data_IF_688096926774
#
_entry.id   IF_688096926774
#
_cell.length_a   1.000
_cell.length_b   1.000
_cell.length_c   1.000
_cell.angle_alpha   90.00
_cell.angle_beta   90.00
_cell.angle_gamma   90.00
#
_symmetry.space_group_name_H-M   'P 1'
#
loop_
_entity.id
_entity.type
_entity.pdbx_description
1 polymer ?
#
# COMPACT_ATOMS: atom_id res chain seq x y z
N UNK A 1 -3.84 42.80 -51.81
CA UNK A 1 -5.37 42.40 -50.71
C UNK A 1 -5.02 42.80 -49.39
N UNK A 2 -4.57 44.35 -48.87
CA UNK A 2 -6.34 45.30 -48.76
C UNK A 2 -7.73 44.34 -47.78
N UNK A 3 -7.86 44.61 -46.44
CA UNK A 3 -8.29 45.93 -46.01
C UNK A 3 -8.05 44.91 -44.16
N UNK A 4 -7.77 45.94 -43.10
CA UNK A 4 -8.16 47.02 -42.71
C UNK A 4 -9.22 47.02 -41.97
N UNK A 5 -9.17 47.41 -40.36
CA UNK A 5 -10.47 47.80 -39.43
C UNK A 5 -10.78 47.17 -38.57
N UNK A 6 -10.89 47.13 -37.79
CA UNK A 6 -11.32 48.54 -36.84
C UNK A 6 -10.97 48.19 -35.26
N UNK A 7 -10.51 48.84 -34.40
CA UNK A 7 -10.71 48.96 -32.49
C UNK A 7 -12.08 50.06 -33.24
N UNK A 8 -12.60 50.51 -31.75
CA UNK A 8 -12.91 51.54 -31.45
C UNK A 8 -12.97 51.43 -29.43
N UNK A 9 -12.32 52.41 -28.73
CA UNK A 9 -11.92 52.71 -27.91
C UNK A 9 -13.30 53.46 -27.06
N UNK A 10 -13.78 52.87 -25.82
CA UNK A 10 -14.53 54.02 -25.05
C UNK A 10 -14.37 53.98 -23.29
N UNK A 11 -13.23 54.98 -23.28
CA UNK A 11 -13.49 55.93 -22.33
C UNK A 11 -14.73 56.30 -21.44
N UNK A 12 -14.80 56.63 -20.14
CA UNK A 12 -13.99 57.23 -19.22
C UNK A 12 -14.46 57.36 -18.02
N UNK A 13 -13.83 57.74 -16.46
CA UNK A 13 -14.32 58.64 -15.81
C UNK A 13 -15.46 58.81 -15.15
N UNK A 14 -15.25 58.20 -13.38
CA UNK A 14 -15.35 59.48 -13.02
C UNK A 14 -15.55 59.23 -11.23
N UNK A 15 -14.29 59.48 -10.53
CA UNK A 15 -14.87 59.54 -8.77
C UNK A 15 -16.07 60.40 -7.93
N UNK A 16 -15.93 60.39 -6.70
CA UNK A 16 -16.71 61.38 -6.12
C UNK A 16 -16.13 60.42 -4.70
N UNK A 17 -15.96 60.11 -3.71
CA UNK A 17 -15.63 61.43 -2.65
C UNK A 17 -16.81 61.58 -1.59
N UNK A 18 -16.55 60.91 -0.77
CA UNK A 18 -17.12 61.44 1.16
C UNK A 18 -18.43 61.25 1.49
N UNK A 19 -18.69 60.56 2.40
CA UNK A 19 -19.30 61.06 3.77
C UNK A 19 -18.78 60.90 5.15
N UNK A 20 -18.83 62.18 5.66
CA UNK A 20 -18.17 61.67 7.40
C UNK A 20 -19.51 61.24 8.24
N UNK A 21 -18.83 60.43 8.79
CA UNK A 21 -19.37 60.89 10.53
C UNK A 21 -20.73 60.92 10.96
N UNK A 22 -20.82 59.74 12.09
CA UNK A 22 -21.28 60.54 13.57
C UNK A 22 -20.37 59.03 14.14
N UNK A 23 -20.54 59.46 15.28
CA UNK A 23 -20.30 58.64 16.91
C UNK A 23 -21.73 58.39 17.78
N UNK A 24 -20.99 57.85 19.15
CA UNK A 24 -21.75 57.26 19.85
C UNK A 24 -22.09 55.84 19.82
N UNK A 25 -22.18 54.37 20.87
CA UNK A 25 -21.76 54.63 22.23
C UNK A 25 -20.95 53.55 23.14
N UNK A 26 -19.88 53.12 22.61
CA UNK A 26 -19.05 52.25 23.93
C UNK A 26 -19.88 51.93 24.93
N UNK A 27 -20.98 51.65 25.05
CA UNK A 27 -21.44 50.82 26.21
C UNK A 27 -20.27 49.46 26.40
N UNK A 28 -19.16 50.21 27.41
CA UNK A 28 -18.32 49.19 28.27
C UNK A 28 -19.69 48.53 29.39
N UNK A 29 -19.53 46.88 28.87
CA UNK A 29 -20.44 46.53 30.42
C UNK A 29 -18.78 46.11 31.44
N UNK A 30 -18.78 46.46 32.10
CA UNK A 30 -17.78 46.09 33.01
C UNK A 30 -18.45 45.03 33.90
N UNK A 31 -17.99 43.82 33.15
CA UNK A 31 -17.96 42.48 33.06
C UNK A 31 -17.34 42.20 34.75
N UNK A 32 -17.85 42.42 35.91
CA UNK A 32 -17.06 41.71 37.23
C UNK A 32 -16.66 40.34 36.67
N UNK A 33 -15.50 39.70 36.85
CA UNK A 33 -14.89 38.33 36.92
C UNK A 33 -14.66 38.67 38.26
N UNK A 34 -15.44 37.62 38.71
CA UNK A 34 -15.11 37.38 39.82
C UNK A 34 -14.11 36.19 40.06
N UNK A 35 -12.81 35.96 39.76
CA UNK A 35 -12.03 35.15 39.98
C UNK A 35 -11.66 34.53 41.17
N UNK A 36 -12.61 32.84 41.22
CA UNK A 36 -12.38 32.12 42.45
C UNK A 36 -10.67 31.33 42.67
N UNK A 37 -9.77 32.10 43.18
CA UNK A 37 -8.83 31.98 43.56
C UNK A 37 -8.94 30.56 44.62
N UNK A 38 -8.43 29.10 44.17
CA UNK A 38 -8.27 28.09 44.93
C UNK A 38 -7.30 28.67 46.16
N UNK A 39 -7.67 28.77 47.82
CA UNK A 39 -6.89 29.42 48.83
C UNK A 39 -6.06 27.64 48.91
N UNK A 40 -4.98 27.42 48.61
CA UNK A 40 -3.95 26.70 49.46
C UNK A 40 -3.95 26.94 50.77
N UNK A 41 -3.67 26.34 51.96
CA UNK A 41 -3.33 26.54 53.42
C UNK A 41 -1.90 26.56 53.50
N UNK A 42 -1.82 27.86 53.90
CA UNK A 42 -0.21 28.39 54.45
C UNK A 42 0.00 27.41 55.77
N UNK A 43 0.90 27.49 56.19
CA UNK A 43 1.52 26.62 57.52
C UNK A 43 1.84 28.55 58.25
N UNK A 44 1.21 28.36 59.49
CA UNK A 44 1.53 30.15 59.97
C UNK A 44 2.75 30.33 61.01
N UNK A 45 4.10 29.59 60.03
CA UNK A 45 5.34 29.70 61.02
C UNK A 45 5.80 30.81 59.77
N UNK A 46 5.66 31.11 59.03
CA UNK A 46 6.53 32.21 57.76
C UNK A 46 5.90 33.49 57.58
N UNK A 47 6.70 34.70 57.05
CA UNK A 47 6.21 36.33 57.66
C UNK A 47 5.84 36.01 56.01
N UNK A 48 4.26 36.35 56.15
CA UNK A 48 3.32 36.54 54.84
C UNK A 48 4.54 37.48 53.66
N UNK A 49 5.26 37.29 52.87
CA UNK A 49 5.91 37.91 51.90
C UNK A 49 4.98 38.03 50.92
N UNK A 50 4.34 39.01 50.21
CA UNK A 50 3.34 39.11 49.11
C UNK A 50 4.35 38.55 47.92
N UNK A 51 4.10 37.52 47.47
CA UNK A 51 4.95 36.95 45.62
C UNK A 51 4.49 38.38 45.06
N UNK A 52 5.62 38.43 44.37
CA UNK A 52 5.07 39.34 42.95
C UNK A 52 4.53 39.10 42.44
N UNK A 53 2.85 39.64 41.51
CA UNK A 53 2.35 38.77 40.65
C UNK A 53 2.37 38.71 39.53
N UNK A 54 2.66 37.37 39.51
CA UNK A 54 2.99 36.32 38.41
C UNK A 54 2.60 37.64 36.72
N UNK A 55 3.84 37.73 36.17
CA UNK A 55 4.18 38.31 34.56
C UNK A 55 3.30 38.45 33.33
N UNK A 56 2.18 39.28 33.25
CA UNK A 56 1.59 39.21 32.15
C UNK A 56 1.73 38.43 31.09
N UNK A 57 1.57 37.12 31.02
CA UNK A 57 1.83 36.39 29.82
C UNK A 57 0.55 36.32 29.01
N UNK A 58 0.47 37.09 27.60
CA UNK A 58 -0.59 37.39 26.85
C UNK A 58 -0.96 35.70 26.32
N UNK A 59 -1.90 35.18 26.23
CA UNK A 59 -1.85 34.05 25.94
C UNK A 59 -1.07 33.99 24.17
N UNK A 60 -0.18 33.30 24.06
CA UNK A 60 0.49 33.35 23.11
C UNK A 60 0.40 32.56 21.34
N UNK A 61 -0.60 32.31 21.84
CA UNK A 61 -1.51 31.96 20.63
C UNK A 61 -3.64 31.46 20.80
N UNK A 62 -4.15 31.75 20.42
CA UNK A 62 -5.65 30.91 20.75
C UNK A 62 -5.35 29.65 21.53
N UNK A 63 -5.85 28.99 22.03
CA UNK A 63 -6.29 27.84 22.75
C UNK A 63 -6.57 26.88 21.32
N UNK A 64 -5.94 25.97 20.80
CA UNK A 64 -6.55 25.08 19.95
C UNK A 64 -7.68 24.68 20.42
N UNK A 65 -9.02 25.08 19.02
CA UNK A 65 -10.08 24.74 19.40
C UNK A 65 -10.66 23.39 19.93
N UNK A 66 -11.82 23.50 20.42
CA UNK A 66 -12.07 22.35 21.52
C UNK A 66 -12.51 21.16 20.11
N UNK A 67 -11.87 19.80 20.73
CA UNK A 67 -11.87 18.73 19.67
C UNK A 67 -13.50 18.52 19.18
N UNK A 68 -13.88 17.97 17.85
CA UNK A 68 -15.08 18.05 17.59
C UNK A 68 -16.27 17.23 18.55
N UNK A 69 -16.02 16.97 19.81
CA UNK A 69 -16.57 16.32 20.87
C UNK A 69 -17.14 17.34 22.18
N UNK A 70 -16.43 19.17 21.67
CA UNK A 70 -16.62 20.09 22.58
C UNK A 70 -17.02 21.05 21.42
N UNK A 71 -17.23 21.26 20.80
CA UNK A 71 -18.06 22.03 19.87
C UNK A 71 -19.30 22.61 20.70
N UNK A 72 -19.56 23.78 20.79
CA UNK A 72 -20.42 24.34 21.98
C UNK A 72 -22.01 23.90 20.53
N UNK A 73 -22.73 22.52 21.76
CA UNK A 73 -23.78 22.31 21.07
C UNK A 73 -25.36 23.79 20.93
N UNK A 74 -24.96 24.35 21.19
CA UNK A 74 -25.21 26.16 20.98
C UNK A 74 -25.62 26.48 19.04
N UNK A 75 -26.82 25.91 18.79
CA UNK A 75 -27.34 26.53 17.25
C UNK A 75 -27.81 27.70 18.12
N UNK A 76 -27.51 28.94 17.52
CA UNK A 76 -28.35 29.82 17.57
C UNK A 76 -29.45 29.69 16.76
N UNK A 77 -30.73 30.16 17.68
CA UNK A 77 -32.34 29.67 17.10
C UNK A 77 -33.02 28.77 17.36
N UNK A 78 -34.27 28.11 16.35
CA UNK A 78 -35.11 27.71 16.96
C UNK A 78 -34.43 26.30 16.39
N UNK A 79 -34.89 25.24 17.18
CA UNK A 79 -34.21 23.93 16.66
C UNK A 79 -35.11 23.40 15.25
N UNK A 80 -34.37 22.89 14.48
CA UNK A 80 -34.84 22.48 13.38
C UNK A 80 -35.97 21.40 12.87
N UNK A 81 -36.85 21.69 12.88
CA UNK A 81 -37.84 20.79 12.36
C UNK A 81 -37.06 19.45 11.77
N UNK A 82 -38.11 18.27 12.06
CA UNK A 82 -36.86 17.02 11.00
C UNK A 82 -37.54 17.14 9.68
N UNK A 83 -38.37 17.73 9.06
CA UNK A 83 -38.72 18.06 7.93
C UNK A 83 -37.50 18.90 7.07
N UNK A 84 -37.54 19.93 8.00
CA UNK A 84 -36.61 21.48 7.57
C UNK A 84 -34.87 20.51 7.48
N UNK A 85 -34.58 19.72 8.00
CA UNK A 85 -33.51 18.98 8.11
C UNK A 85 -33.34 17.84 6.60
N UNK A 86 -35.02 17.41 6.37
CA UNK A 86 -34.79 16.62 5.28
C UNK A 86 -34.85 17.40 4.18
N UNK A 87 -35.47 18.87 4.08
CA UNK A 87 -35.29 19.95 3.17
C UNK A 87 -33.74 20.13 2.82
N UNK A 88 -33.44 20.20 3.70
CA UNK A 88 -31.72 20.87 3.74
C UNK A 88 -30.55 19.86 3.05
N UNK A 89 -30.96 18.39 3.13
CA UNK A 89 -30.60 17.41 2.45
C UNK A 89 -30.55 17.32 0.97
N UNK A 90 -31.82 17.92 0.64
CA UNK A 90 -32.03 17.84 -0.81
C UNK A 90 -31.79 19.59 -1.44
N UNK A 91 -31.69 20.19 -1.17
CA UNK A 91 -31.28 21.79 -1.43
C UNK A 91 -29.71 21.51 -2.08
N UNK A 92 -29.78 21.68 -3.74
CA UNK A 92 -28.70 22.22 -3.96
C UNK A 92 -28.46 23.56 -4.61
N UNK A 93 -27.18 24.13 -3.74
CA UNK A 93 -27.05 24.98 -4.27
C UNK A 93 -25.11 24.84 -5.20
N UNK A 94 -25.09 26.38 -5.68
CA UNK A 94 -23.93 26.28 -6.91
C UNK A 94 -22.59 25.56 -5.73
N UNK A 95 -21.75 24.86 -6.93
CA UNK A 95 -20.52 24.57 -6.54
C UNK A 95 -20.59 23.27 -5.18
N UNK A 96 -21.74 22.79 -4.67
CA UNK A 96 -21.89 22.25 -3.51
C UNK A 96 -21.84 20.98 -3.66
N UNK A 97 -21.83 19.62 -2.85
CA UNK A 97 -21.70 18.12 -3.32
C UNK A 97 -23.43 18.09 -3.59
N UNK A 98 -23.49 17.01 -4.84
CA UNK A 98 -24.91 16.87 -5.08
C UNK A 98 -25.48 15.81 -3.47
N UNK A 99 -27.30 16.45 -3.51
CA UNK A 99 -27.75 16.04 -2.43
C UNK A 99 -27.44 14.27 -2.02
N UNK A 100 -27.85 13.57 -0.75
CA UNK A 100 -27.78 12.59 -0.45
C UNK A 100 -28.66 11.55 -1.53
N UNK A 101 -28.63 10.60 -1.71
CA UNK A 101 -29.72 9.96 -2.42
C UNK A 101 -29.52 10.14 -4.37
N UNK A 102 -28.56 11.10 -4.61
CA UNK A 102 -28.40 10.97 -6.21
C UNK A 102 -27.22 10.12 -6.34
N UNK A 103 -27.44 9.89 -7.53
CA UNK A 103 -26.09 8.61 -8.39
C UNK A 103 -25.05 9.46 -8.21
N UNK A 104 -24.42 10.49 -7.89
CA UNK A 104 -23.22 11.47 -8.37
C UNK A 104 -22.63 11.53 -6.95
N UNK A 105 -23.51 11.61 -5.52
CA UNK A 105 -23.27 11.36 -4.39
C UNK A 105 -23.08 10.00 -4.09
N UNK A 106 -23.83 8.93 -4.78
CA UNK A 106 -22.92 8.07 -4.49
C UNK A 106 -21.78 7.18 -5.24
N UNK A 107 -21.69 7.97 -6.27
CA UNK A 107 -20.18 7.58 -6.74
C UNK A 107 -19.30 8.34 -5.99
N UNK A 108 -19.41 9.51 -5.86
CA UNK A 108 -18.15 10.62 -5.22
C UNK A 108 -18.19 9.90 -3.96
N UNK A 109 -19.19 9.37 -3.40
CA UNK A 109 -18.88 8.85 -1.35
C UNK A 109 -18.40 7.78 -0.93
N UNK A 110 -18.68 6.40 -2.41
CA UNK A 110 -18.52 5.35 -2.28
C UNK A 110 -17.33 4.85 -2.07
N UNK A 111 -16.43 4.42 -1.12
CA UNK A 111 -15.12 4.21 -1.03
C UNK A 111 -14.76 2.95 -1.92
N UNK A 112 -15.49 1.63 -1.69
CA UNK A 112 -15.48 0.62 -2.29
C UNK A 112 -15.81 0.65 -3.57
N UNK A 113 -16.20 1.88 -4.72
CA UNK A 113 -16.71 1.74 -6.14
C UNK A 113 -15.28 2.35 -6.46
N UNK A 114 -14.43 3.33 -5.57
CA UNK A 114 -13.23 3.95 -5.90
C UNK A 114 -11.90 2.77 -5.45
N UNK A 115 -11.76 2.03 -5.07
CA UNK A 115 -10.93 0.84 -4.77
C UNK A 115 -11.13 -0.25 -5.83
N UNK A 116 -12.56 -0.43 -6.20
CA UNK A 116 -12.88 -1.88 -7.24
C UNK A 116 -12.16 -0.72 -8.71
N UNK A 117 -12.46 0.48 -9.10
CA UNK A 117 -12.02 1.09 -10.08
C UNK A 117 -10.88 1.08 -10.16
N UNK A 118 -9.81 1.58 -9.06
CA UNK A 118 -8.21 1.98 -9.31
C UNK A 118 -7.49 0.32 -9.15
N UNK A 119 -8.70 -0.40 -8.17
CA UNK A 119 -8.01 -2.10 -8.70
C UNK A 119 -7.99 -2.06 -10.21
N UNK A 120 -9.48 -2.35 -10.70
CA UNK A 120 -9.39 -2.62 -11.84
C UNK A 120 -8.31 -2.16 -13.29
N UNK A 121 -8.51 -0.92 -12.88
CA UNK A 121 -7.14 -0.04 -14.00
C UNK A 121 -5.81 -0.54 -13.57
N UNK A 122 -5.80 -1.09 -12.42
CA UNK A 122 -4.36 -1.42 -12.17
C UNK A 122 -4.53 -2.82 -12.59
N UNK A 123 -5.17 -3.89 -12.32
CA UNK A 123 -5.29 -5.31 -12.55
C UNK A 123 -5.22 -5.07 -14.33
N UNK A 124 -5.92 -4.44 -14.91
CA UNK A 124 -6.04 -4.32 -16.27
C UNK A 124 -4.32 -4.03 -16.86
N UNK A 125 -4.19 -2.88 -16.10
CA UNK A 125 -2.69 -2.75 -16.99
C UNK A 125 -1.54 -3.71 -16.89
N UNK A 126 -1.51 -4.16 -15.67
CA UNK A 126 -0.92 -5.58 -15.23
C UNK A 126 -0.82 -6.84 -16.07
N UNK A 127 -2.12 -6.88 -16.47
CA UNK A 127 -2.22 -7.55 -17.39
C UNK A 127 -2.22 -7.82 -18.68
N UNK A 128 -2.27 -6.46 -19.27
CA UNK A 128 -1.80 -5.71 -20.56
C UNK A 128 -0.12 -5.83 -20.54
N UNK A 129 0.52 -5.35 -19.53
CA UNK A 129 2.17 -5.62 -19.86
C UNK A 129 2.46 -7.09 -19.97
N UNK A 130 1.74 -7.80 -18.92
CA UNK A 130 2.56 -9.09 -18.84
C UNK A 130 1.74 -9.72 -19.90
N UNK A 131 0.86 -9.73 -20.63
CA UNK A 131 0.41 -9.91 -22.52
C UNK A 131 1.06 -9.60 -22.96
N UNK A 132 1.29 -8.14 -23.29
CA UNK A 132 2.46 -7.98 -24.27
C UNK A 132 3.71 -8.14 -24.18
N UNK A 133 4.16 -8.62 -22.87
CA UNK A 133 5.56 -9.35 -22.63
C UNK A 133 5.79 -10.45 -22.85
N UNK A 134 4.54 -11.53 -23.00
CA UNK A 134 4.51 -13.04 -23.62
C UNK A 134 4.35 -12.77 -24.73
N UNK A 135 3.77 -11.91 -25.40
CA UNK A 135 3.33 -12.17 -27.06
C UNK A 135 4.66 -11.93 -27.58
N UNK A 136 6.28 -11.01 -26.83
CA UNK A 136 7.29 -10.11 -27.40
C UNK A 136 8.56 -11.77 -27.38
N UNK A 137 8.59 -12.11 -26.08
CA UNK A 137 9.43 -12.98 -25.66
C UNK A 137 9.54 -14.22 -25.99
N UNK A 138 7.79 -15.12 -26.25
CA UNK A 138 7.51 -16.57 -26.45
C UNK A 138 7.91 -16.76 -27.68
N UNK A 139 9.25 -18.23 -27.99
CA UNK A 139 9.43 -18.77 -29.20
C UNK A 139 8.36 -19.29 -29.46
N UNK A 140 6.91 -19.37 -28.71
CA UNK A 140 6.14 -20.31 -29.52
C UNK A 140 4.63 -19.38 -30.02
N UNK A 141 4.83 -18.44 -30.33
CA UNK A 141 4.09 -17.56 -30.53
C UNK A 141 3.07 -17.74 -32.00
N UNK A 142 3.80 -18.73 -32.88
CA UNK A 142 2.84 -18.91 -34.05
C UNK A 142 2.14 -20.70 -33.21
N UNK A 143 1.86 -20.71 -32.41
CA UNK A 143 1.24 -21.79 -31.90
C UNK A 143 0.05 -20.94 -31.03
N UNK A 144 -0.47 -19.65 -31.04
CA UNK A 144 -1.16 -19.01 -30.41
C UNK A 144 -2.37 -18.98 -31.25
N UNK A 145 -3.50 -18.92 -30.77
CA UNK A 145 -4.65 -18.85 -31.60
C UNK A 145 -5.13 -17.14 -32.00
N UNK A 146 -5.64 -17.13 -33.04
CA UNK A 146 -5.98 -15.99 -33.85
C UNK A 146 -6.92 -15.34 -33.08
N UNK A 147 -6.44 -14.08 -32.75
CA UNK A 147 -7.47 -12.87 -32.08
C UNK A 147 -8.72 -12.84 -32.75
N UNK A 148 -9.31 -13.56 -34.06
CA UNK A 148 -10.55 -13.64 -34.18
C UNK A 148 -11.35 -14.87 -33.33
N UNK A 149 -10.57 -15.89 -33.17
CA UNK A 149 -10.63 -17.63 -32.64
C UNK A 149 -11.21 -17.04 -31.52
N UNK A 150 -11.16 -15.73 -30.74
CA UNK A 150 -11.57 -16.04 -29.20
C UNK A 150 -12.70 -15.64 -29.19
N UNK A 151 -13.53 -14.62 -30.25
CA UNK A 151 -15.07 -14.39 -30.56
C UNK A 151 -15.66 -15.66 -31.21
N UNK A 152 -15.16 -16.06 -32.11
CA UNK A 152 -15.75 -17.19 -32.69
C UNK A 152 -15.79 -18.74 -31.53
N UNK A 153 -14.83 -18.95 -31.18
CA UNK A 153 -14.41 -20.11 -29.89
C UNK A 153 -13.71 -19.68 -28.71
N UNK A 154 -13.87 -18.81 -27.75
CA UNK A 154 -13.26 -18.45 -26.28
C UNK A 154 -13.00 -19.69 -25.53
N UNK A 155 -13.81 -20.82 -25.23
CA UNK A 155 -13.02 -21.44 -24.59
C UNK A 155 -11.99 -22.23 -25.29
N UNK A 156 -12.06 -22.72 -26.35
CA UNK A 156 -10.44 -23.53 -26.87
C UNK A 156 -9.50 -22.64 -27.45
N UNK A 157 -9.75 -21.13 -28.00
CA UNK A 157 -8.86 -20.39 -27.67
C UNK A 157 -7.94 -19.93 -26.68
N UNK A 158 -9.27 -19.98 -24.94
CA UNK A 158 -8.35 -20.14 -24.07
C UNK A 158 -7.44 -21.41 -23.35
N UNK A 159 -7.96 -22.32 -24.00
CA UNK A 159 -7.28 -23.64 -23.57
C UNK A 159 -6.14 -24.09 -24.33
N UNK A 160 -5.97 -23.74 -25.76
CA UNK A 160 -5.09 -23.57 -26.62
C UNK A 160 -3.68 -22.32 -26.02
N UNK A 161 -4.48 -20.88 -25.81
CA UNK A 161 -3.45 -19.93 -24.85
C UNK A 161 -2.78 -20.77 -23.52
N UNK A 162 -2.94 -20.97 -22.61
CA UNK A 162 -3.25 -22.24 -21.44
C UNK A 162 -1.83 -23.02 -21.76
N UNK A 163 -1.91 -24.24 -23.38
CA UNK A 163 -1.24 -24.94 -23.45
C UNK A 163 -0.20 -24.50 -24.18
N UNK A 164 0.16 -23.04 -24.54
CA UNK A 164 1.47 -22.45 -24.75
C UNK A 164 1.91 -21.56 -23.95
N UNK A 165 1.26 -21.45 -22.99
CA UNK A 165 1.18 -20.81 -21.83
C UNK A 165 2.48 -21.55 -21.08
N UNK A 166 1.77 -22.81 -20.62
CA UNK A 166 2.62 -23.62 -20.32
C UNK A 166 3.98 -24.06 -20.85
N UNK A 167 4.10 -24.19 -22.34
CA UNK A 167 5.17 -24.73 -23.33
C UNK A 167 6.47 -23.51 -22.53
N UNK A 168 5.96 -22.21 -22.77
CA UNK A 168 6.44 -21.13 -22.44
C UNK A 168 7.11 -21.12 -20.86
N UNK A 169 6.19 -21.51 -19.59
CA UNK A 169 6.85 -21.88 -18.25
C UNK A 169 8.31 -23.18 -18.36
N UNK A 170 7.78 -24.11 -19.33
CA UNK A 170 8.87 -25.22 -19.19
C UNK A 170 9.87 -24.72 -19.83
N UNK A 171 9.95 -24.09 -20.78
CA UNK A 171 11.09 -23.60 -21.77
C UNK A 171 12.11 -22.54 -20.66
N UNK A 172 11.06 -21.37 -20.23
CA UNK A 172 12.15 -20.65 -18.96
C UNK A 172 12.68 -21.23 -17.71
N UNK A 173 11.82 -22.80 -17.33
CA UNK A 173 12.36 -23.37 -16.43
C UNK A 173 13.59 -24.13 -16.81
N UNK A 174 13.62 -25.09 -18.13
CA UNK A 174 14.69 -25.57 -18.65
C UNK A 174 15.92 -24.12 -18.71
N UNK A 175 15.68 -23.18 -19.07
CA UNK A 175 17.09 -22.17 -19.65
C UNK A 175 17.51 -21.78 -18.05
N UNK A 176 16.46 -21.72 -17.02
CA UNK A 176 16.88 -21.40 -15.37
C UNK A 176 17.75 -22.21 -15.04
N UNK A 177 17.15 -23.69 -15.13
CA UNK A 177 17.63 -24.61 -14.98
C UNK A 177 19.33 -25.02 -15.62
N UNK A 178 19.48 -24.85 -16.52
CA UNK A 178 20.76 -24.82 -17.53
C UNK A 178 21.64 -23.65 -16.91
N UNK A 179 21.07 -22.74 -16.80
CA UNK A 179 22.15 -21.72 -16.15
C UNK A 179 22.58 -21.77 -14.73
N UNK A 180 21.87 -22.47 -14.02
CA UNK A 180 22.42 -22.92 -12.41
C UNK A 180 23.06 -24.19 -13.13
N UNK A 181 23.27 -25.34 -13.58
CA UNK A 181 23.74 -25.81 -14.03
C UNK A 181 25.46 -25.54 -14.74
N UNK A 182 25.00 -24.75 -15.19
CA UNK A 182 26.62 -24.10 -15.49
C UNK A 182 27.23 -23.44 -14.41
N UNK A 183 26.48 -22.64 -13.42
CA UNK A 183 27.30 -22.30 -12.47
C UNK A 183 27.48 -23.04 -11.31
N UNK A 184 27.03 -24.31 -10.98
CA UNK A 184 27.32 -25.04 -10.48
C UNK A 184 28.39 -25.88 -10.94
N UNK A 185 29.02 -26.18 -12.44
CA UNK A 185 30.14 -26.53 -13.22
C UNK A 185 31.25 -26.08 -12.50
N UNK A 186 30.93 -24.31 -13.12
CA UNK A 186 31.82 -23.54 -12.95
C UNK A 186 32.94 -23.30 -11.02
N UNK A 187 31.50 -23.76 -10.12
CA UNK A 187 32.27 -23.71 -8.86
C UNK A 187 32.77 -24.95 -8.83
N UNK A 188 32.64 -26.06 -9.18
CA UNK A 188 33.02 -27.16 -9.23
C UNK A 188 34.85 -27.71 -10.14
N UNK A 189 34.49 -26.76 -11.05
CA UNK A 189 35.52 -26.69 -11.63
C UNK A 189 37.11 -26.07 -10.94
N UNK A 190 36.19 -25.09 -10.25
CA UNK A 190 36.98 -23.83 -9.50
C UNK A 190 37.35 -24.79 -8.08
N UNK A 191 36.96 -25.76 -7.70
CA UNK A 191 37.09 -26.68 -6.15
C UNK A 191 37.98 -27.72 -6.93
N UNK A 192 38.05 -28.34 -8.00
CA UNK A 192 38.61 -29.29 -8.47
C UNK A 192 40.32 -28.65 -8.71
N UNK A 193 39.93 -27.42 -9.29
CA UNK A 193 41.82 -26.74 -9.58
C UNK A 193 42.24 -26.47 -7.87
N UNK A 194 41.47 -25.81 -7.40
CA UNK A 194 42.28 -25.98 -5.80
C UNK A 194 42.66 -27.09 -5.43
N UNK A 195 41.72 -28.28 -5.55
CA UNK A 195 42.14 -29.42 -5.37
C UNK A 195 43.42 -30.00 -5.84
N UNK A 196 43.63 -29.51 -7.10
CA UNK A 196 44.94 -30.19 -7.62
C UNK A 196 45.75 -29.76 -7.30
N UNK A 197 45.66 -28.14 -7.12
CA UNK A 197 47.14 -27.70 -6.79
C UNK A 197 47.26 -27.29 -5.33
N UNK A 198 46.90 -28.50 -4.42
CA UNK A 198 46.88 -28.34 -3.30
C UNK A 198 46.89 -27.55 -1.87
N UNK A 199 45.97 -26.05 -2.69
CA UNK A 199 45.38 -25.16 -1.84
C UNK A 199 44.63 -25.49 -1.04
N UNK A 200 43.42 -26.43 -1.45
CA UNK A 200 42.45 -26.60 -1.03
C UNK A 200 42.99 -27.34 0.84
N UNK A 201 44.17 -28.36 0.53
CA UNK A 201 44.33 -29.15 1.61
C UNK A 201 45.22 -28.11 2.52
N UNK A 202 45.90 -27.03 2.45
CA UNK A 202 46.19 -25.69 3.70
C UNK A 202 44.73 -25.57 4.50
N UNK A 203 43.84 -24.92 3.68
CA UNK A 203 42.46 -24.43 3.89
C UNK A 203 41.80 -25.29 4.65
N UNK A 204 41.59 -27.01 4.34
CA UNK A 204 40.70 -27.88 4.92
C UNK A 204 41.39 -28.08 6.38
N UNK A 205 42.47 -27.81 6.72
CA UNK A 205 43.07 -28.33 8.05
C UNK A 205 42.42 -27.01 9.45
N UNK A 206 41.87 -26.10 8.64
CA UNK A 206 41.47 -24.84 9.76
C UNK A 206 39.78 -24.79 9.57
N UNK A 207 39.59 -25.27 8.37
CA UNK A 207 37.85 -24.97 8.53
C UNK A 207 36.99 -26.13 8.97
N UNK A 208 37.72 -27.59 8.44
CA UNK A 208 36.67 -29.15 8.70
C UNK A 208 36.62 -29.26 9.89
N UNK A 209 37.60 -27.99 11.46
CA UNK A 209 37.24 -28.35 12.71
C UNK A 209 36.11 -28.16 12.97
N UNK A 210 35.41 -27.02 12.32
CA UNK A 210 34.34 -26.50 12.55
C UNK A 210 33.10 -27.35 12.01
N UNK A 211 33.14 -27.31 10.72
CA UNK A 211 32.15 -27.55 10.36
C UNK A 211 31.78 -28.91 9.70
N UNK A 212 32.79 -30.22 10.14
CA UNK A 212 32.48 -31.08 10.03
C UNK A 212 31.98 -32.23 11.70
N UNK A 213 31.20 -31.94 12.13
CA UNK A 213 30.60 -32.76 12.93
C UNK A 213 29.53 -34.06 12.34
N UNK A 214 29.75 -35.12 12.72
CA UNK A 214 29.35 -36.45 11.90
C UNK A 214 27.71 -36.56 12.45
N UNK A 215 26.62 -36.81 12.14
CA UNK A 215 25.04 -37.30 12.33
C UNK A 215 25.55 -38.51 11.15
N UNK A 216 26.26 -39.68 11.71
CA UNK A 216 26.23 -40.91 11.05
C UNK A 216 24.68 -41.20 11.04
N UNK A 217 24.30 -41.35 9.76
CA UNK A 217 22.97 -42.58 9.48
C UNK A 217 24.29 -43.86 8.27
N UNK A 218 23.95 -45.10 9.34
CA UNK A 218 24.06 -46.19 8.58
C UNK A 218 23.67 -46.16 7.09
N UNK A 219 24.51 -46.43 6.10
CA UNK A 219 24.61 -46.92 4.72
C UNK A 219 24.32 -48.53 4.89
N UNK A 220 23.42 -49.25 5.43
CA UNK A 220 23.36 -50.58 4.78
C UNK A 220 23.27 -50.65 3.75
N UNK A 221 23.67 -51.11 2.87
CA UNK A 221 24.24 -51.84 1.27
C UNK A 221 23.11 -52.91 1.08
N UNK A 222 22.46 -52.77 0.42
CA UNK A 222 21.59 -53.83 -0.30
C UNK A 222 21.65 -53.90 -1.97
N UNK A 223 22.33 -55.05 -1.85
CA UNK A 223 22.50 -55.59 -3.31
C UNK A 223 21.10 -55.82 -4.30
N UNK A 224 21.87 -55.63 -5.57
CA UNK A 224 20.76 -55.81 -6.29
C UNK A 224 19.32 -56.56 -6.47
N UNK A 225 18.46 -56.25 -6.99
CA UNK A 225 17.55 -57.40 -7.47
C UNK A 225 16.59 -57.16 -8.07
N UNK A 226 16.61 -57.41 -9.61
CA UNK A 226 15.89 -57.12 -11.12
C UNK A 226 14.68 -57.57 -10.61
N UNK A 227 13.36 -57.66 -11.11
CA UNK A 227 12.77 -58.01 -11.29
C UNK A 227 11.10 -57.02 -11.82
N UNK A 228 10.17 -56.52 -12.29
CA UNK A 228 9.46 -55.05 -12.99
C UNK A 228 7.76 -56.02 -12.55
N UNK A 229 7.49 -54.48 -12.12
CA UNK A 229 5.97 -55.13 -12.29
C UNK A 229 5.47 -52.87 -11.87
N UNK A 230 4.81 -52.88 -12.82
CA UNK A 230 3.52 -51.18 -13.21
C UNK A 230 2.75 -51.27 -12.18
N UNK A 231 3.07 -49.84 -11.65
CA UNK A 231 1.32 -49.53 -11.10
C UNK A 231 2.01 -48.43 -9.94
N UNK A 232 1.68 -47.60 -9.61
CA UNK A 232 1.29 -46.58 -8.84
C UNK A 232 2.67 -45.68 -7.91
N UNK A 233 2.02 -44.40 -7.98
CA UNK A 233 2.97 -43.26 -7.62
C UNK A 233 2.65 -43.35 -5.89
N UNK A 234 3.93 -43.38 -4.97
CA UNK A 234 3.71 -42.54 -3.65
C UNK A 234 4.70 -40.99 -3.68
N UNK A 235 3.27 -40.60 -3.57
CA UNK A 235 2.82 -39.14 -2.95
C UNK A 235 4.02 -38.92 -1.95
N UNK A 236 4.73 -37.94 -1.64
CA UNK A 236 5.60 -36.93 -0.29
C UNK A 236 6.45 -38.00 0.42
N UNK A 237 7.61 -37.94 0.19
CA UNK A 237 8.67 -37.99 1.04
C UNK A 237 9.15 -36.57 0.97
N UNK A 238 9.34 -35.87 1.64
CA UNK A 238 9.72 -34.01 2.25
C UNK A 238 11.22 -34.24 1.94
N UNK A 239 12.04 -34.56 0.70
CA UNK A 239 13.31 -34.40 0.17
C UNK A 239 13.38 -32.15 0.46
N UNK A 240 14.28 -32.93 1.97
CA UNK A 240 14.80 -30.93 2.32
C UNK A 240 15.42 -30.90 0.91
N UNK A 241 15.15 -29.34 0.01
CA UNK A 241 15.79 -29.11 -1.00
C UNK A 241 17.02 -27.60 -0.54
N UNK A 242 17.79 -27.70 -0.40
CA UNK A 242 18.71 -26.72 0.35
C UNK A 242 18.86 -25.55 -0.91
N UNK A 243 18.74 -24.33 -0.32
CA UNK A 243 19.38 -23.16 -1.35
C UNK A 243 20.40 -22.62 -0.96
N UNK A 244 21.44 -22.09 -1.88
CA UNK A 244 22.92 -21.97 -2.43
C UNK A 244 23.29 -21.08 -1.45
N UNK A 245 22.73 -20.50 -0.24
CA UNK A 245 23.55 -20.16 0.96
C UNK A 245 23.41 -20.63 2.59
N UNK A 246 23.55 -21.72 2.70
CA UNK A 246 23.99 -22.66 3.30
C UNK A 246 22.95 -21.98 4.93
N UNK A 247 22.20 -21.18 4.62
CA UNK A 247 21.09 -21.05 5.67
C UNK A 247 19.93 -22.37 5.60
N UNK A 248 19.51 -23.21 6.53
CA UNK A 248 18.69 -24.17 6.73
C UNK A 248 17.17 -22.97 7.01
N UNK A 249 16.27 -22.95 6.09
CA UNK A 249 15.63 -22.32 5.95
C UNK A 249 14.61 -22.63 7.67
N UNK A 250 14.96 -22.24 8.26
CA UNK A 250 14.34 -22.80 9.69
C UNK A 250 12.74 -23.31 9.37
N UNK A 251 12.86 -24.34 9.66
CA UNK A 251 11.37 -25.08 9.85
C UNK A 251 9.95 -24.34 9.70
N UNK A 252 8.81 -23.72 8.34
CA UNK A 252 8.19 -22.70 8.40
C UNK A 252 7.26 -22.63 9.42
N UNK A 253 7.54 -21.87 10.33
CA UNK A 253 6.44 -21.56 11.42
C UNK A 253 5.02 -21.73 11.19
N UNK A 254 4.39 -22.68 11.63
CA UNK A 254 3.29 -22.98 11.24
C UNK A 254 2.22 -21.25 11.33
N UNK A 255 2.08 -21.53 9.89
CA UNK A 255 0.92 -20.21 9.89
C UNK A 255 -0.17 -20.08 10.44
N UNK A 256 -0.28 -19.31 11.24
CA UNK A 256 -2.02 -18.97 12.15
C UNK A 256 -2.88 -19.22 11.20
N UNK A 257 -3.99 -19.98 10.72
CA UNK A 257 -4.78 -20.70 10.08
C UNK A 257 -6.12 -19.91 10.63
N UNK A 258 -6.25 -18.66 9.72
CA UNK A 258 -7.50 -17.42 10.30
C UNK A 258 -8.64 -17.61 9.66
N UNK A 259 -8.64 -18.71 8.67
CA UNK A 259 -10.32 -19.56 8.21
C UNK A 259 -9.99 -20.59 7.63
N UNK A 260 -10.39 -21.57 8.36
CA UNK A 260 -10.28 -23.01 8.42
C UNK A 260 -10.45 -23.20 6.91
N UNK A 261 -9.69 -23.63 6.24
CA UNK A 261 -9.82 -24.19 4.57
C UNK A 261 -8.19 -25.49 5.35
N UNK A 262 -8.67 -26.15 4.86
CA UNK A 262 -7.65 -27.80 4.57
C UNK A 262 -6.26 -27.52 3.62
#
# INVERSE_FOLDING_TARGET
>A
MRLSSAHPLRTTSAALLFSLGRPTSSSALLFRRTYASKNKKDDASKPRVLEKPDKFRPPSHAARLPSNRKKPQYTYGPQLTPEELAQQKRKKYPNMMPPEGTFMHYFLTNRMLHVYISLAVLFSLAFYVFLMNFLTTTPYRDLLPARSDLLSHPFRSLHQFFSVYRMHADHVSQETAEKRKRKVEDVDKRAEFRRAHGIDAEDKGLLRGWLSEPHEKKTEVVDVAVDGAVEESPVAKEEQFRDFEGRQQQQRRPVKKWLGIW
#
